data_IF_705555803871
#
_entry.id   IF_705555803871
#
_cell.length_a   1.000
_cell.length_b   1.000
_cell.length_c   1.000
_cell.angle_alpha   90.00
_cell.angle_beta   90.00
_cell.angle_gamma   90.00
#
_symmetry.space_group_name_H-M   'P 1'
#
loop_
_entity.id
_entity.type
_entity.pdbx_description
1 polymer ?
#
# COMPACT_ATOMS: atom_id res chain seq x y z
N UNK A 1 13.79 -8.06 -49.10
CA UNK A 1 13.56 -8.87 -48.25
C UNK A 1 14.33 -8.50 -46.35
N UNK A 2 13.25 -7.69 -46.12
CA UNK A 2 13.90 -7.47 -44.27
C UNK A 2 15.19 -7.28 -43.75
N UNK A 3 15.90 -5.88 -43.98
CA UNK A 3 16.50 -5.11 -43.07
C UNK A 3 16.34 -3.74 -42.51
N UNK A 4 15.31 -3.35 -42.74
CA UNK A 4 15.02 -2.35 -42.03
C UNK A 4 14.02 -2.63 -40.98
N UNK A 5 13.53 -3.63 -40.64
CA UNK A 5 12.65 -3.71 -39.66
C UNK A 5 13.25 -4.53 -38.01
N UNK A 6 14.77 -4.55 -38.35
CA UNK A 6 15.49 -5.30 -36.93
C UNK A 6 16.09 -3.96 -36.36
N UNK A 7 16.20 -2.74 -37.37
CA UNK A 7 16.78 -1.09 -36.25
C UNK A 7 16.21 -0.76 -35.23
N UNK A 8 14.93 -0.76 -35.52
CA UNK A 8 14.16 -0.09 -34.51
C UNK A 8 13.59 -0.81 -33.15
N UNK A 9 13.97 -2.26 -33.62
CA UNK A 9 13.38 -2.89 -32.03
C UNK A 9 14.76 -2.99 -30.93
N UNK A 10 15.75 -2.75 -31.55
CA UNK A 10 16.92 -2.91 -30.80
C UNK A 10 17.49 -1.74 -30.27
N UNK A 11 16.85 -0.40 -30.65
CA UNK A 11 17.18 0.94 -30.00
C UNK A 11 16.33 0.94 -28.81
N UNK A 12 14.50 0.76 -29.24
CA UNK A 12 13.97 0.83 -28.02
C UNK A 12 14.24 -0.26 -26.82
N UNK A 13 14.46 -1.55 -27.03
CA UNK A 13 14.68 -2.80 -26.06
C UNK A 13 16.44 -1.79 -25.18
N UNK A 14 16.99 -1.27 -26.35
CA UNK A 14 18.56 -0.64 -25.39
C UNK A 14 17.97 0.71 -24.80
N UNK A 15 16.70 1.35 -24.87
CA UNK A 15 16.54 2.51 -24.10
C UNK A 15 15.86 1.69 -22.78
N UNK A 16 15.30 0.87 -22.80
CA UNK A 16 14.70 0.46 -21.64
C UNK A 16 15.53 -0.72 -20.91
N UNK A 17 16.61 -1.25 -21.58
CA UNK A 17 17.69 -2.04 -21.24
C UNK A 17 18.80 -1.52 -19.89
N UNK A 18 19.00 0.02 -20.09
CA UNK A 18 20.10 0.30 -19.59
C UNK A 18 20.27 1.17 -18.49
N UNK A 19 18.74 1.72 -18.09
CA UNK A 19 18.42 3.09 -17.27
C UNK A 19 17.12 2.53 -16.27
N UNK A 20 17.47 2.37 -15.60
CA UNK A 20 16.64 1.29 -14.66
C UNK A 20 16.91 2.26 -13.17
N UNK A 21 16.76 3.61 -14.13
CA UNK A 21 16.65 4.73 -13.04
C UNK A 21 15.48 4.33 -11.58
N UNK A 22 16.13 5.15 -10.89
CA UNK A 22 15.17 5.05 -9.37
C UNK A 22 13.69 5.01 -9.26
N UNK A 23 13.43 6.40 -10.44
CA UNK A 23 11.96 6.50 -10.68
C UNK A 23 11.49 5.35 -11.44
N UNK A 24 11.94 4.61 -12.34
CA UNK A 24 11.35 3.25 -12.80
C UNK A 24 11.61 1.85 -11.79
N UNK A 25 11.96 2.16 -10.90
CA UNK A 25 11.91 0.95 -9.89
C UNK A 25 11.02 0.83 -9.20
N UNK A 26 10.90 2.25 -8.32
CA UNK A 26 9.82 2.88 -8.05
C UNK A 26 8.74 2.26 -8.30
N UNK A 27 8.08 2.69 -10.27
CA UNK A 27 7.21 2.08 -10.70
C UNK A 27 6.76 1.15 -10.61
N UNK A 28 8.06 -0.26 -10.85
CA UNK A 28 7.92 -1.70 -10.62
C UNK A 28 7.49 -1.94 -9.40
N UNK A 29 8.05 -1.59 -8.14
CA UNK A 29 6.98 -1.67 -6.86
C UNK A 29 5.65 -1.55 -6.33
N UNK A 30 5.46 -0.59 -7.19
CA UNK A 30 4.44 -0.07 -7.20
C UNK A 30 3.23 -0.62 -7.98
N UNK A 31 3.68 -1.04 -9.02
CA UNK A 31 2.86 -1.81 -9.83
C UNK A 31 2.62 -3.54 -9.47
N UNK A 32 3.78 -4.26 -8.37
CA UNK A 32 3.98 -5.10 -7.76
C UNK A 32 2.90 -4.86 -6.31
N UNK A 33 2.81 -3.90 -5.79
CA UNK A 33 2.03 -3.81 -4.63
C UNK A 33 0.52 -3.67 -5.66
N UNK A 34 0.02 -2.95 -6.67
CA UNK A 34 -1.22 -3.31 -7.35
C UNK A 34 -1.59 -5.00 -7.43
N UNK A 35 -0.32 -5.49 -7.86
CA UNK A 35 -0.40 -7.25 -7.82
C UNK A 35 -1.03 -7.71 -6.92
N UNK A 36 -0.13 -7.39 -6.00
CA UNK A 36 -1.05 -8.22 -4.81
C UNK A 36 -2.22 -7.69 -4.04
N UNK A 37 -2.59 -6.25 -4.36
CA UNK A 37 -4.11 -5.80 -4.05
C UNK A 37 -4.69 -6.46 -4.65
N UNK A 38 -4.59 -7.01 -6.05
CA UNK A 38 -5.73 -7.61 -7.44
C UNK A 38 -5.48 -9.39 -6.69
N UNK A 39 -4.77 -9.48 -6.08
CA UNK A 39 -4.49 -11.07 -5.76
C UNK A 39 -5.04 -11.26 -4.04
N UNK A 40 -5.41 -10.09 -3.70
CA UNK A 40 -6.78 -10.24 -2.24
C UNK A 40 -5.34 -10.26 -0.76
N UNK A 41 -4.18 -10.12 -1.10
CA UNK A 41 -3.24 -10.29 -0.29
C UNK A 41 -2.79 -8.61 0.27
N UNK A 42 -3.81 -8.15 0.69
CA UNK A 42 -3.93 -6.38 1.19
C UNK A 42 -2.82 -6.35 2.16
N UNK A 43 -2.09 -6.74 2.85
CA UNK A 43 -1.56 -6.89 4.10
C UNK A 43 -0.17 -6.66 3.36
N UNK A 44 0.22 -7.41 2.00
CA UNK A 44 1.62 -6.99 1.84
C UNK A 44 1.46 -5.68 0.86
N UNK A 45 0.51 -5.86 -0.01
CA UNK A 45 0.50 -4.70 -0.24
C UNK A 45 0.28 -3.41 0.52
N UNK A 46 -0.30 -3.11 1.51
CA UNK A 46 0.17 -1.92 1.85
C UNK A 46 1.33 -1.60 2.64
N UNK A 47 2.08 -2.74 2.91
CA UNK A 47 3.93 -2.60 2.85
C UNK A 47 4.38 -2.42 2.29
N UNK A 48 4.62 -2.44 1.10
CA UNK A 48 5.29 -1.87 -0.65
C UNK A 48 5.01 -0.65 -0.42
N UNK A 49 3.28 -0.69 -0.56
CA UNK A 49 3.33 0.37 -0.79
C UNK A 49 3.69 1.88 -0.11
N UNK A 50 3.47 1.69 1.63
CA UNK A 50 3.88 2.24 2.55
C UNK A 50 5.97 2.47 2.55
N UNK A 51 6.74 1.49 1.92
CA UNK A 51 7.86 1.41 1.62
C UNK A 51 8.51 2.48 0.45
N UNK A 52 7.06 2.57 -0.73
CA UNK A 52 7.18 3.87 -1.51
C UNK A 52 6.87 4.89 -0.92
N UNK A 53 6.15 5.18 -0.11
CA UNK A 53 5.68 6.31 0.13
C UNK A 53 6.89 6.95 1.33
N UNK A 54 7.56 5.81 1.82
CA UNK A 54 8.99 6.39 3.02
C UNK A 54 9.67 7.05 2.30
N UNK A 55 9.87 6.65 0.15
CA UNK A 55 11.08 7.18 -0.38
C UNK A 55 10.17 8.53 -1.05
N UNK A 56 8.97 8.48 -1.29
CA UNK A 56 8.69 9.86 -2.05
C UNK A 56 6.73 9.99 -1.11
N UNK A 57 6.87 10.60 -0.47
CA UNK A 57 5.71 11.19 0.30
C UNK A 57 4.54 11.44 -0.41
N UNK A 58 5.05 12.68 -1.32
CA UNK A 58 4.07 13.52 -2.30
C UNK A 58 3.38 12.59 -3.54
N UNK A 59 3.94 11.31 -3.79
CA UNK A 59 3.18 10.45 -4.30
C UNK A 59 2.04 9.90 -3.91
N UNK A 60 1.06 11.07 -4.98
CA UNK A 60 -0.48 10.47 -5.27
C UNK A 60 -0.85 9.45 -5.70
N UNK A 61 -0.66 8.54 -6.29
CA UNK A 61 -0.89 7.54 -6.47
C UNK A 61 -0.70 6.48 -5.34
N UNK A 62 0.32 6.31 -4.70
CA UNK A 62 0.43 5.25 -4.01
C UNK A 62 -0.14 5.74 -2.97
N UNK A 63 -0.47 6.91 -2.38
CA UNK A 63 -1.57 7.64 -1.29
C UNK A 63 -3.02 7.05 -1.63
N UNK A 64 -3.30 7.13 -3.15
CA UNK A 64 -4.78 6.20 -3.08
C UNK A 64 -4.95 5.40 -3.10
N UNK A 65 -3.74 4.29 -3.68
CA UNK A 65 -3.90 2.83 -3.37
C UNK A 65 -3.59 2.61 -2.11
N UNK A 66 -2.87 3.00 -0.74
CA UNK A 66 -2.78 2.78 0.08
C UNK A 66 -4.44 2.77 0.76
N UNK A 67 -4.62 4.13 0.75
CA UNK A 67 -6.41 4.37 1.12
C UNK A 67 -7.13 3.06 0.74
N UNK A 68 -7.31 2.65 -0.37
CA UNK A 68 -8.17 1.75 -1.15
C UNK A 68 -8.12 0.55 -0.40
N UNK A 69 -6.17 0.24 -0.28
CA UNK A 69 -6.07 -0.95 0.49
C UNK A 69 -6.84 -1.29 1.91
N UNK A 70 -6.65 0.12 2.67
CA UNK A 70 -7.38 0.19 3.65
C UNK A 70 -8.47 -0.14 4.48
N UNK A 71 -9.21 0.86 2.90
CA UNK A 71 -10.70 0.72 2.84
C UNK A 71 -11.28 -0.86 2.76
N UNK A 72 -10.47 -1.52 1.63
CA UNK A 72 -10.50 -2.76 1.59
C UNK A 72 -10.57 -4.09 2.83
N UNK A 73 -9.25 -3.68 3.36
CA UNK A 73 -9.10 -4.46 4.81
C UNK A 73 -10.21 -4.29 5.35
N UNK A 74 -10.21 -2.83 5.66
CA UNK A 74 -11.82 -2.32 6.29
C UNK A 74 -13.39 -3.21 6.23
N UNK A 75 -13.21 -3.13 4.95
CA UNK A 75 -14.63 -3.88 4.69
C UNK A 75 -14.97 -5.07 4.28
N UNK A 76 -13.54 -6.07 3.84
CA UNK A 76 -13.04 -7.21 4.49
C UNK A 76 -13.09 -8.10 5.62
N UNK A 77 -12.86 -6.76 6.32
CA UNK A 77 -12.22 -7.23 8.40
C UNK A 77 -13.70 -6.94 9.11
N UNK A 78 -14.85 -6.55 8.38
CA UNK A 78 -16.14 -6.02 8.99
C UNK A 78 -16.51 -7.10 9.42
N UNK A 79 -16.06 -8.62 8.79
CA UNK A 79 -16.44 -9.53 9.71
C UNK A 79 -15.72 -9.72 10.76
N UNK A 80 -14.47 -9.80 11.03
CA UNK A 80 -13.30 -10.11 11.64
C UNK A 80 -12.51 -9.01 12.75
N UNK A 81 -13.07 -7.75 12.95
CA UNK A 81 -12.48 -7.29 13.94
C UNK A 81 -14.15 -6.39 14.51
N UNK A 82 -14.42 -6.88 15.69
CA UNK A 82 -15.67 -6.12 16.31
C UNK A 82 -14.31 -5.33 16.96
N UNK A 83 -14.69 -4.03 16.93
CA UNK A 83 -14.10 -3.50 18.33
C UNK A 83 -13.00 -2.78 19.05
N UNK A 84 -11.94 -2.22 18.12
CA UNK A 84 -10.99 -1.84 19.05
C UNK A 84 -11.18 -0.61 19.47
N UNK A 85 -12.25 -0.38 20.08
CA UNK A 85 -12.56 1.47 20.86
C UNK A 85 -11.68 1.15 22.02
N UNK A 86 -10.53 0.78 22.09
CA UNK A 86 -10.14 1.33 22.85
C UNK A 86 -8.47 1.68 22.95
N UNK A 87 -8.05 3.26 23.35
CA UNK A 87 -7.90 3.73 24.58
C UNK A 87 -7.90 5.24 24.13
N UNK A 88 -8.99 6.41 23.32
CA UNK A 88 -8.34 7.74 23.46
C UNK A 88 -9.51 8.27 24.39
N UNK A 89 -9.98 7.73 25.65
CA UNK A 89 -11.01 7.88 26.19
C UNK A 89 -10.15 8.52 27.66
N UNK A 90 -8.64 7.88 28.33
CA UNK A 90 -8.12 8.12 29.27
C UNK A 90 -7.29 9.37 29.53
N UNK A 91 -7.09 10.22 29.07
CA UNK A 91 -6.64 11.41 29.26
C UNK A 91 -6.94 12.82 28.75
N UNK A 92 -8.59 12.82 29.95
CA UNK A 92 -8.89 14.08 30.08
C UNK A 92 -10.54 13.88 31.47
N UNK A 93 -9.99 14.06 32.44
CA UNK A 93 -10.80 13.70 33.59
C UNK A 93 -11.21 12.44 34.46
N UNK A 94 -10.79 12.55 35.91
CA UNK A 94 -10.75 11.61 36.61
C UNK A 94 -12.07 12.24 36.98
N UNK A 95 -12.17 10.98 38.17
CA UNK A 95 -12.82 10.71 39.45
C UNK A 95 -14.32 9.90 39.21
N UNK A 96 -14.23 8.82 40.31
CA UNK A 96 -14.70 8.04 41.09
C UNK A 96 -15.52 6.91 40.66
N UNK A 97 -15.85 5.89 40.87
CA UNK A 97 -16.65 4.74 41.63
C UNK A 97 -17.65 4.41 40.17
N UNK A 98 -17.30 2.82 40.47
CA UNK A 98 -17.82 1.95 42.06
C UNK A 98 -17.35 0.59 41.18
N UNK A 99 -16.35 0.17 42.71
CA UNK A 99 -16.55 -1.12 42.77
C UNK A 99 -17.75 -1.74 42.99
N UNK A 100 -18.16 -3.18 42.77
CA UNK A 100 -19.17 -4.50 43.38
C UNK A 100 -19.94 -3.94 41.82
N UNK A 101 -19.87 -5.57 41.32
CA UNK A 101 -20.71 -6.83 42.54
C UNK A 101 -19.83 -8.10 42.05
N UNK A 102 -19.06 -9.14 43.22
CA UNK A 102 -19.19 -10.30 42.79
C UNK A 102 -19.92 -10.69 44.24
N UNK A 103 -21.34 -11.45 43.74
CA UNK A 103 -21.07 -13.00 44.47
C UNK A 103 -22.79 -13.31 43.33
#
# INVERSE_FOLDING_TARGET
>A
MNILSQSNTSFFAASLGNSSSPLQQREKVYLLAVGYYRSGDYSRSRQLVEQCLAVAPDWRQALVLKKTIEDRIAKDGVIGIGITATAVGLIAGGIAAAIARKK
#
